data_IF_952919480051
#
_entry.id   IF_952919480051
#
_cell.length_a   1.000
_cell.length_b   1.000
_cell.length_c   1.000
_cell.angle_alpha   90.00
_cell.angle_beta   90.00
_cell.angle_gamma   90.00
#
_symmetry.space_group_name_H-M   'P 1'
#
loop_
_entity.id
_entity.type
_entity.pdbx_description
1 polymer ?
#
# COMPACT_ATOMS: atom_id res chain seq x y z
N UNK A 1 -18.75 -8.53 16.39
CA UNK A 1 -17.79 -8.77 16.82
C UNK A 1 -17.77 -7.45 18.36
N UNK A 2 -17.17 -7.50 19.35
CA UNK A 2 -17.61 -6.18 20.33
C UNK A 2 -16.39 -5.73 19.62
N UNK A 3 -16.47 -4.07 20.05
CA UNK A 3 -15.32 -3.10 19.56
C UNK A 3 -14.10 -3.43 20.21
N UNK A 4 -13.64 -4.02 21.84
CA UNK A 4 -12.58 -4.70 22.27
C UNK A 4 -11.68 -5.71 21.45
N UNK A 5 -12.60 -6.63 21.29
CA UNK A 5 -12.36 -7.45 20.60
C UNK A 5 -11.51 -7.45 18.81
N UNK A 6 -12.62 -6.63 18.31
CA UNK A 6 -12.18 -6.00 16.89
C UNK A 6 -10.56 -5.06 16.90
N UNK A 7 -10.52 -4.47 18.18
CA UNK A 7 -8.92 -4.03 18.51
C UNK A 7 -8.21 -4.95 18.65
N UNK A 8 -8.53 -6.08 19.69
CA UNK A 8 -7.33 -6.94 20.00
C UNK A 8 -6.86 -7.82 18.82
N UNK A 9 -7.60 -7.79 17.78
CA UNK A 9 -7.66 -8.43 16.33
C UNK A 9 -6.53 -7.47 15.44
N UNK A 10 -6.82 -6.56 15.50
CA UNK A 10 -5.86 -5.37 14.66
C UNK A 10 -4.92 -5.45 15.29
N UNK A 11 -4.34 -5.18 16.46
CA UNK A 11 -2.90 -5.12 17.46
C UNK A 11 -2.37 -6.45 17.08
N UNK A 12 -2.88 -7.89 16.88
CA UNK A 12 -2.46 -9.05 16.48
C UNK A 12 -1.93 -9.04 15.25
N UNK A 13 -2.13 -8.37 14.39
CA UNK A 13 -2.18 -8.21 13.42
C UNK A 13 -0.87 -7.26 12.57
N UNK A 14 -0.61 -6.36 13.80
CA UNK A 14 0.26 -4.81 13.22
C UNK A 14 1.49 -5.56 12.43
N UNK A 15 2.18 -6.60 13.42
CA UNK A 15 3.59 -7.02 12.91
C UNK A 15 3.42 -7.38 11.60
N UNK A 16 2.68 -8.37 10.90
CA UNK A 16 2.50 -8.86 10.21
C UNK A 16 2.29 -7.95 8.48
N UNK A 17 1.60 -7.07 9.25
CA UNK A 17 1.13 -5.83 8.32
C UNK A 17 2.22 -5.09 7.66
N UNK A 18 3.08 -4.67 9.35
CA UNK A 18 4.55 -4.34 8.64
C UNK A 18 5.46 -4.80 8.12
N UNK A 19 5.59 -6.36 8.12
CA UNK A 19 6.09 -7.20 7.55
C UNK A 19 5.87 -7.49 5.66
N UNK A 20 4.91 -7.09 5.87
CA UNK A 20 3.84 -7.15 3.94
C UNK A 20 4.05 -6.18 3.84
N UNK A 21 4.74 -4.72 4.35
CA UNK A 21 5.19 -3.90 3.44
C UNK A 21 6.77 -3.91 3.17
N UNK A 22 7.07 -4.56 3.98
CA UNK A 22 8.71 -4.46 4.16
C UNK A 22 8.55 -5.60 2.81
N UNK A 23 8.06 -6.81 3.00
CA UNK A 23 8.39 -7.66 2.18
C UNK A 23 8.18 -7.27 0.37
N UNK A 24 6.86 -6.26 0.23
CA UNK A 24 6.33 -5.43 -0.77
C UNK A 24 7.59 -4.16 -1.61
N UNK A 25 8.15 -4.09 -1.00
CA UNK A 25 9.41 -3.41 -1.15
C UNK A 25 10.77 -3.74 -1.35
N UNK A 26 11.05 -4.91 -0.85
CA UNK A 26 11.97 -5.99 -0.58
C UNK A 26 11.85 -6.37 -2.02
N UNK A 27 11.02 -7.06 -2.49
CA UNK A 27 10.80 -7.44 -3.92
C UNK A 27 11.04 -6.62 -4.70
N UNK A 28 11.56 -5.41 -5.08
CA UNK A 28 11.54 -3.76 -5.78
C UNK A 28 12.89 -3.80 -5.32
N UNK A 29 14.09 -4.37 -4.26
CA UNK A 29 15.42 -3.81 -4.00
C UNK A 29 16.25 -3.89 -5.41
N UNK A 30 17.15 -2.69 -5.53
CA UNK A 30 17.47 -2.02 -6.67
C UNK A 30 16.94 -1.31 -7.94
N UNK A 31 15.07 -0.77 -7.21
CA UNK A 31 14.17 0.10 -8.28
C UNK A 31 14.99 1.42 -7.47
N UNK A 32 15.61 2.90 -8.73
CA UNK A 32 15.68 3.97 -7.70
C UNK A 32 14.38 4.40 -7.20
N UNK A 33 13.01 4.26 -7.63
CA UNK A 33 12.26 5.02 -7.35
C UNK A 33 10.90 4.10 -7.06
N UNK A 34 10.01 4.81 -5.56
CA UNK A 34 8.60 3.88 -5.92
C UNK A 34 7.85 4.77 -6.78
N UNK A 35 7.32 3.56 -7.75
CA UNK A 35 6.81 4.25 -9.16
C UNK A 35 5.75 5.09 -9.59
N UNK A 36 4.89 5.73 -8.22
CA UNK A 36 3.81 6.63 -8.17
C UNK A 36 4.32 7.55 -6.98
N UNK A 37 3.64 8.52 -7.34
CA UNK A 37 3.58 9.98 -6.63
C UNK A 37 3.00 9.64 -5.37
N UNK A 38 3.50 10.26 -3.76
CA UNK A 38 3.08 10.41 -2.56
C UNK A 38 1.69 11.11 -2.45
N UNK A 39 1.23 12.21 -3.58
CA UNK A 39 -0.58 12.23 -4.17
C UNK A 39 -1.24 11.62 -4.15
N UNK A 40 -0.96 10.32 -5.29
CA UNK A 40 -1.71 9.18 -5.46
C UNK A 40 -1.82 8.09 -4.67
N UNK A 41 -0.80 8.07 -3.74
CA UNK A 41 -1.04 7.40 -2.06
C UNK A 41 -2.07 8.20 -1.34
N UNK A 42 -1.83 9.00 -1.26
CA UNK A 42 -2.71 9.58 -0.56
C UNK A 42 -4.04 9.56 -0.78
N UNK A 43 -4.30 9.66 -2.04
CA UNK A 43 -5.51 9.76 -2.76
C UNK A 43 -6.10 8.08 -2.12
N UNK A 44 -5.28 7.03 -2.12
CA UNK A 44 -6.07 5.66 -2.12
C UNK A 44 -6.14 5.80 -0.50
N UNK A 45 -5.57 6.21 0.18
CA UNK A 45 -5.71 6.21 1.74
C UNK A 45 -6.65 6.89 2.23
N UNK A 46 -7.06 8.01 1.39
CA UNK A 46 -8.13 8.93 1.94
C UNK A 46 -9.07 8.43 1.22
N UNK A 47 -9.19 7.30 -0.01
CA UNK A 47 -10.50 6.89 -0.07
C UNK A 47 -10.60 5.49 0.63
N UNK A 48 -9.78 4.56 1.35
CA UNK A 48 -10.16 3.26 1.95
C UNK A 48 -10.23 4.24 3.08
N UNK A 49 -10.15 5.15 4.63
CA UNK A 49 -10.67 5.71 5.27
C UNK A 49 -12.11 6.55 5.03
N UNK A 50 -12.84 6.75 4.10
CA UNK A 50 -14.07 7.15 3.29
C UNK A 50 -15.02 5.80 3.21
N UNK A 51 -14.80 5.13 2.53
CA UNK A 51 -15.21 3.84 2.37
C UNK A 51 -14.73 2.60 3.38
N UNK A 52 -16.38 1.72 3.76
CA UNK A 52 -16.58 0.35 4.48
C UNK A 52 -16.08 -0.78 3.77
N UNK A 53 -15.80 -0.47 2.31
CA UNK A 53 -15.71 -1.76 1.10
C UNK A 53 -14.23 -2.04 0.79
N UNK A 54 -13.90 -3.16 0.71
CA UNK A 54 -12.78 -3.35 0.40
C UNK A 54 -12.42 -3.42 -0.68
N UNK A 55 -13.67 -3.90 -1.57
CA UNK A 55 -13.60 -3.74 -2.91
C UNK A 55 -13.87 -2.36 -3.89
N UNK A 56 -14.06 -1.24 -3.43
CA UNK A 56 -13.88 0.03 -3.72
C UNK A 56 -12.43 0.18 -3.58
N UNK A 57 -11.87 -0.07 -2.45
CA UNK A 57 -10.37 0.09 -2.62
C UNK A 57 -9.68 -0.61 -3.75
N UNK A 58 -9.61 -1.71 -4.05
CA UNK A 58 -9.16 -2.95 -5.31
C UNK A 58 -9.07 -2.02 -6.59
N UNK A 59 -10.68 -1.75 -6.93
CA UNK A 59 -11.46 -1.03 -8.01
C UNK A 59 -10.80 0.24 -8.04
N UNK A 60 -10.37 1.42 -7.15
CA UNK A 60 -9.52 1.95 -7.47
C UNK A 60 -8.19 1.82 -7.20
N UNK A 61 -7.48 0.69 -7.23
CA UNK A 61 -6.05 0.46 -7.91
C UNK A 61 -6.05 -0.26 -9.49
N UNK A 62 -7.32 -0.52 -9.52
CA UNK A 62 -7.22 -1.38 -11.06
C UNK A 62 -7.92 -0.23 -11.33
N UNK A 63 -8.48 0.78 -11.48
CA UNK A 63 -8.62 2.00 -12.14
C UNK A 63 -7.62 2.80 -12.66
N UNK A 64 -6.51 3.21 -11.14
CA UNK A 64 -5.24 3.35 -11.66
C UNK A 64 -4.43 2.61 -12.54
N UNK A 65 -4.01 1.49 -12.77
CA UNK A 65 -3.41 0.09 -13.20
C UNK A 65 -4.50 1.18 -15.29
N UNK A 66 -5.32 0.96 -15.63
CA UNK A 66 -6.22 1.06 -16.53
C UNK A 66 -5.60 2.75 -16.98
N UNK A 67 -5.75 3.37 -16.40
CA UNK A 67 -5.28 4.65 -16.50
C UNK A 67 -4.08 4.66 -17.21
N UNK A 68 -2.76 3.88 -16.68
CA UNK A 68 -1.62 3.85 -17.43
C UNK A 68 -1.77 3.32 -18.99
N UNK A 69 -0.75 3.74 -19.66
CA UNK A 69 -0.22 3.21 -21.43
C UNK A 69 0.22 2.02 -21.45
N UNK A 70 -0.71 0.80 -21.94
CA UNK A 70 -0.04 -0.51 -21.82
C UNK A 70 1.13 -0.36 -22.43
N UNK A 71 1.66 0.15 -23.86
CA UNK A 71 2.88 0.20 -24.36
C UNK A 71 3.60 1.04 -23.38
N UNK A 72 3.40 1.70 -22.70
CA UNK A 72 4.80 2.37 -21.85
C UNK A 72 4.19 2.63 -20.18
N UNK A 73 4.69 1.54 -19.88
CA UNK A 73 4.39 1.61 -18.03
C UNK A 73 4.61 1.92 -17.49
N UNK A 74 4.16 3.26 -17.09
CA UNK A 74 4.53 3.93 -15.44
C UNK A 74 3.28 3.89 -14.62
N UNK A 75 3.89 4.58 -13.49
CA UNK A 75 2.86 4.77 -12.67
C UNK A 75 2.61 3.42 -11.62
N UNK A 76 1.32 2.81 -11.89
CA UNK A 76 0.92 1.74 -11.20
C UNK A 76 1.19 0.61 -11.98
N UNK A 77 1.15 0.82 -13.74
CA UNK A 77 1.72 -0.70 -14.67
C UNK A 77 3.05 -0.88 -14.28
N UNK A 78 4.01 0.02 -14.06
CA UNK A 78 5.25 0.15 -14.13
C UNK A 78 5.93 -1.28 -13.14
N UNK A 79 6.43 -2.30 -13.75
CA UNK A 79 6.87 -3.42 -13.53
C UNK A 79 5.80 -3.70 -12.20
N UNK A 80 4.63 -4.03 -12.79
CA UNK A 80 3.21 -4.56 -11.54
C UNK A 80 2.93 -4.07 -10.63
N UNK A 81 3.29 -2.67 -10.45
CA UNK A 81 3.22 -2.21 -8.70
C UNK A 81 1.84 -2.36 -7.97
N UNK A 82 0.77 -1.76 -8.86
CA UNK A 82 -0.55 -1.89 -8.99
C UNK A 82 -0.93 -3.01 -8.86
N UNK A 83 -0.72 -4.14 -9.26
CA UNK A 83 -1.22 -5.79 -9.30
C UNK A 83 -0.43 -6.09 -8.27
N UNK A 84 0.51 -6.02 -7.64
CA UNK A 84 1.64 -6.90 -6.33
C UNK A 84 0.62 -5.43 -5.11
N UNK A 85 -0.09 -4.60 -5.53
CA UNK A 85 -0.54 -3.85 -4.25
C UNK A 85 -2.15 -4.46 -4.15
N UNK A 86 -2.22 -4.79 -5.08
CA UNK A 86 -3.99 -5.36 -5.13
C UNK A 86 -3.87 -7.16 -4.36
N UNK A 87 -2.88 -8.00 -5.18
CA UNK A 87 -2.71 -8.76 -4.33
C UNK A 87 -2.56 -8.66 -2.89
N UNK A 88 -1.90 -7.85 -2.34
CA UNK A 88 -1.22 -7.71 -0.90
C UNK A 88 -2.55 -7.13 -0.46
N UNK A 89 -3.22 -6.16 -0.88
CA UNK A 89 -4.42 -6.10 -0.44
C UNK A 89 -5.22 -6.70 0.01
N UNK A 90 -5.49 -7.55 -0.86
CA UNK A 90 -6.43 -8.68 -0.90
C UNK A 90 -6.24 -9.75 0.14
N UNK A 91 -4.74 -10.01 0.07
CA UNK A 91 -4.59 -10.89 1.56
C UNK A 91 -4.43 -10.15 2.56
N UNK A 92 -4.36 -9.06 2.85
CA UNK A 92 -4.46 -8.16 4.03
C UNK A 92 -6.11 -7.99 4.78
N UNK A 93 -6.85 -8.13 3.48
CA UNK A 93 -8.11 -8.66 3.62
C UNK A 93 -8.76 -9.48 4.21
N UNK A 94 -7.91 -10.42 3.89
CA UNK A 94 -7.97 -12.12 3.84
C UNK A 94 -7.88 -12.21 5.87
N UNK A 95 -7.07 -11.93 6.14
CA UNK A 95 -6.90 -11.79 7.91
C UNK A 95 -8.03 -11.00 8.68
N UNK A 96 -8.63 -10.15 7.84
CA UNK A 96 -10.15 -10.04 8.56
C UNK A 96 -11.40 -11.19 8.77
N UNK A 97 -10.98 -12.80 8.76
CA UNK A 97 -11.48 -13.74 8.51
C UNK A 97 -13.06 -13.71 8.50
N UNK A 98 -13.18 -12.81 7.11
CA UNK A 98 -14.56 -12.82 6.69
C UNK A 98 -15.43 -11.87 7.05
N UNK A 99 -14.49 -10.91 8.55
CA UNK A 99 -15.30 -9.78 9.07
C UNK A 99 -15.17 -8.57 8.40
N UNK A 100 -15.59 -7.97 7.86
CA UNK A 100 -15.83 -7.56 6.89
C UNK A 100 -15.16 -5.74 7.37
N UNK A 101 -15.67 -5.52 8.79
CA UNK A 101 -14.97 -4.39 9.23
C UNK A 101 -13.69 -4.21 10.19
N UNK A 102 -13.27 -5.62 10.03
CA UNK A 102 -11.80 -5.69 10.51
C UNK A 102 -11.03 -5.63 9.45
N UNK A 103 -11.37 -5.94 8.27
CA UNK A 103 -10.84 -6.76 6.39
C UNK A 103 -10.82 -5.04 6.25
N UNK A 104 -11.29 -4.20 6.93
CA UNK A 104 -11.30 -2.48 5.77
C UNK A 104 -10.05 -1.88 7.01
N UNK A 105 -10.27 -2.08 8.27
CA UNK A 105 -9.70 -1.62 9.27
C UNK A 105 -8.43 -1.88 9.16
N UNK A 106 -7.67 -2.92 8.76
CA UNK A 106 -6.43 -3.76 8.54
C UNK A 106 -6.07 -3.29 7.35
N UNK A 107 -6.61 -3.30 6.38
CA UNK A 107 -6.25 -2.16 4.63
C UNK A 107 -5.86 -1.27 5.01
N UNK A 108 -6.79 -0.46 5.87
CA UNK A 108 -6.47 0.72 6.00
C UNK A 108 -5.15 1.22 7.03
N UNK A 109 -4.63 0.50 7.49
CA UNK A 109 -3.29 0.94 8.54
C UNK A 109 -2.79 -0.33 7.90
N UNK A 110 -2.39 -1.27 6.62
CA UNK A 110 -1.84 -1.45 5.78
C UNK A 110 -1.56 -0.10 4.92
N UNK A 111 -2.10 0.49 4.30
CA UNK A 111 -2.06 1.37 3.48
C UNK A 111 -1.79 2.84 4.20
N UNK A 112 -1.77 2.94 5.38
CA UNK A 112 -1.15 4.48 6.22
C UNK A 112 0.35 3.75 6.51
N UNK A 113 0.78 2.29 6.70
CA UNK A 113 2.16 1.75 6.50
C UNK A 113 3.03 2.08 5.77
N UNK A 114 2.30 1.47 4.26
CA UNK A 114 2.97 1.74 2.84
C UNK A 114 3.37 3.00 2.60
N UNK A 115 2.25 4.07 2.54
CA UNK A 115 2.43 5.08 2.44
C UNK A 115 3.89 6.04 3.15
N UNK A 116 3.54 5.46 4.78
CA UNK A 116 5.46 5.87 5.67
C UNK A 116 6.80 5.49 4.75
N UNK A 117 6.17 3.98 4.83
CA UNK A 117 7.59 3.46 3.93
C UNK A 117 7.88 3.84 2.33
N UNK A 118 6.70 4.00 1.62
CA UNK A 118 7.40 4.92 0.62
C UNK A 118 8.11 6.41 0.72
N UNK A 119 7.22 7.16 1.23
CA UNK A 119 8.21 8.13 1.99
C UNK A 119 9.19 8.37 2.48
N UNK A 120 9.41 7.30 3.42
CA UNK A 120 10.82 7.26 4.06
C UNK A 120 12.16 6.39 2.71
N UNK A 121 11.96 5.81 1.69
CA UNK A 121 12.63 5.60 0.66
C UNK A 121 12.97 6.43 -0.48
N UNK A 122 12.18 7.40 -0.65
CA UNK A 122 12.09 8.55 -1.33
C UNK A 122 13.26 9.58 -1.12
N UNK A 123 12.80 10.05 0.34
CA UNK A 123 13.78 10.99 1.47
C UNK A 123 14.59 10.39 1.63
N UNK A 124 15.41 8.93 1.73
CA UNK A 124 16.54 8.28 2.00
C UNK A 124 17.44 8.60 0.85
N UNK A 125 16.27 8.02 -0.47
CA UNK A 125 17.71 8.40 -2.00
C UNK A 125 18.26 10.22 -2.13
N UNK A 126 17.22 10.71 -1.52
CA UNK A 126 17.31 12.39 -1.90
C UNK A 126 18.98 12.77 -0.99
N UNK A 127 18.67 11.99 -0.31
CA UNK A 127 20.07 12.57 1.24
C UNK A 127 21.54 11.56 0.11
N UNK A 128 20.95 10.59 -0.35
CA UNK A 128 22.43 9.60 -0.53
C UNK A 128 22.58 10.34 -2.15
N UNK A 129 21.83 10.65 -3.43
CA UNK A 129 21.98 11.53 -4.56
C UNK A 129 22.84 12.65 -4.00
N UNK A 130 22.79 13.64 -2.68
CA UNK A 130 23.02 15.03 -2.82
C UNK A 130 24.39 15.00 -2.08
N UNK A 131 24.86 13.94 -2.28
CA UNK A 131 26.79 13.80 -1.74
C UNK A 131 27.87 13.59 -2.61
N UNK A 132 27.58 13.87 -4.45
CA UNK A 132 28.05 13.55 -5.22
C UNK A 132 27.96 14.71 -6.02
N UNK A 133 28.88 15.92 -5.27
CA UNK A 133 28.80 17.58 -6.18
C UNK A 133 29.81 17.78 -5.14
N UNK A 134 31.19 17.13 -5.27
CA UNK A 134 32.36 18.21 -4.20
C UNK A 134 33.25 17.91 -5.87
#
# INVERSE_FOLDING_TARGET
MREIELQLKVEENKDKLIEKVENFFKLREGDEKVPVEHSQFHNLLLLATSTTSVKEVTSFIEYQIGKDDPKKPKGWRKRNFGEQLKDVVDEVSGLGEGNKELSIRLVRLFLGYLMRKARYLETRKSKVGGSNNG
#
